data_IF_148041678290
#
_entry.id   IF_148041678290
#
_cell.length_a   1.000
_cell.length_b   1.000
_cell.length_c   1.000
_cell.angle_alpha   90.00
_cell.angle_beta   90.00
_cell.angle_gamma   90.00
#
_symmetry.space_group_name_H-M   'P 1'
#
loop_
_entity.id
_entity.type
_entity.pdbx_description
1 polymer ?
#
# COMPACT_ATOMS: atom_id res chain seq x y z
N UNK A 1 -14.08 19.39 -4.59
CA UNK A 1 -14.89 17.99 -4.14
C UNK A 1 -14.25 16.87 -4.93
N UNK A 2 -14.25 17.09 -6.19
CA UNK A 2 -13.26 16.24 -7.24
C UNK A 2 -11.74 15.87 -6.81
N UNK A 3 -11.29 16.80 -6.02
CA UNK A 3 -9.82 16.87 -5.64
C UNK A 3 -9.38 15.23 -4.71
N UNK A 4 -10.26 15.54 -3.65
CA UNK A 4 -10.59 14.84 -2.23
C UNK A 4 -10.84 13.19 -3.25
N UNK A 5 -12.49 13.01 -3.73
CA UNK A 5 -13.04 11.66 -4.36
C UNK A 5 -11.39 11.07 -5.42
N UNK A 6 -10.53 12.06 -5.89
CA UNK A 6 -9.43 11.43 -6.67
C UNK A 6 -8.63 10.90 -5.98
N UNK A 7 -8.12 11.80 -4.22
CA UNK A 7 -7.37 11.09 -3.22
C UNK A 7 -7.52 9.91 -2.66
N UNK A 8 -8.54 9.33 -2.30
CA UNK A 8 -9.46 8.74 -2.00
C UNK A 8 -9.44 7.67 -2.83
N UNK A 9 -9.89 7.50 -3.74
CA UNK A 9 -9.66 6.48 -5.29
C UNK A 9 -7.85 5.66 -5.30
N UNK A 10 -7.22 6.89 -5.01
CA UNK A 10 -5.70 6.48 -5.32
C UNK A 10 -5.09 5.74 -3.80
N UNK A 11 -5.88 6.23 -2.89
CA UNK A 11 -5.48 5.48 -1.44
C UNK A 11 -5.90 3.87 -1.97
N UNK A 12 -7.28 3.58 -2.39
CA UNK A 12 -7.88 2.29 -1.85
C UNK A 12 -7.18 1.36 -3.29
N UNK A 13 -6.39 1.77 -4.52
CA UNK A 13 -5.77 1.43 -5.47
C UNK A 13 -4.31 1.29 -4.48
N UNK A 14 -3.81 1.98 -4.09
CA UNK A 14 -2.52 1.81 -3.60
C UNK A 14 -2.41 0.59 -2.53
N UNK A 15 -3.71 0.43 -1.59
CA UNK A 15 -3.94 -0.26 -0.41
C UNK A 15 -4.36 -1.69 -1.43
N UNK A 16 -4.97 -1.44 -2.45
CA UNK A 16 -5.16 -2.75 -3.08
C UNK A 16 -3.89 -3.36 -3.56
N UNK A 17 -3.03 -2.72 -4.35
CA UNK A 17 -1.97 -3.19 -4.70
C UNK A 17 -1.39 -4.00 -3.89
N UNK A 18 -1.13 -3.36 -2.63
CA UNK A 18 -0.06 -3.83 -1.49
C UNK A 18 -0.33 -5.04 -1.16
N UNK A 19 -1.94 -5.11 -0.90
CA UNK A 19 -2.87 -6.94 -0.97
C UNK A 19 -1.89 -7.63 -1.82
N UNK A 20 -2.00 -7.44 -3.32
CA UNK A 20 -2.09 -8.23 -4.13
C UNK A 20 -0.29 -8.60 -3.81
N UNK A 21 0.60 -7.79 -3.95
CA UNK A 21 2.20 -7.82 -3.32
C UNK A 21 1.98 -8.93 -1.96
N UNK A 22 1.05 -8.55 -0.95
CA UNK A 22 1.41 -9.52 -0.17
C UNK A 22 0.77 -10.69 -0.19
N UNK A 23 -0.58 -11.22 -1.05
CA UNK A 23 -0.56 -12.36 -1.32
C UNK A 23 -0.34 -13.00 -2.35
N UNK A 24 1.01 -12.62 -3.38
CA UNK A 24 1.75 -13.03 -4.04
C UNK A 24 3.21 -13.28 -3.49
N UNK A 25 3.17 -13.12 -2.25
CA UNK A 25 4.38 -13.08 -1.15
C UNK A 25 3.66 -14.62 -0.67
N UNK A 26 2.71 -14.79 0.12
CA UNK A 26 2.23 -15.94 1.00
C UNK A 26 1.99 -16.82 -0.33
N UNK A 27 1.68 -16.71 -1.70
CA UNK A 27 1.58 -17.71 -2.97
C UNK A 27 3.12 -18.63 -3.01
N UNK A 28 4.10 -17.60 -3.07
CA UNK A 28 5.51 -18.19 -3.34
C UNK A 28 6.10 -19.26 -2.02
N UNK A 29 5.52 -18.43 -0.97
CA UNK A 29 5.56 -19.54 0.25
C UNK A 29 4.94 -21.29 0.36
N UNK A 30 3.86 -21.10 -0.28
CA UNK A 30 3.02 -21.68 -0.49
C UNK A 30 3.50 -23.02 -1.42
N UNK A 31 4.13 -22.64 -2.61
CA UNK A 31 5.35 -23.46 -3.52
C UNK A 31 6.64 -23.80 -3.16
N UNK A 32 6.67 -23.04 -1.85
CA UNK A 32 7.98 -23.68 -1.41
C UNK A 32 9.51 -23.04 -1.74
N UNK A 33 9.07 -22.70 -3.33
CA UNK A 33 10.31 -22.53 -3.99
C UNK A 33 11.37 -21.62 -3.84
N UNK A 34 11.23 -20.58 -2.97
CA UNK A 34 12.20 -19.62 -2.20
C UNK A 34 11.69 -18.63 -1.33
N UNK A 35 12.37 -19.18 -0.12
CA UNK A 35 12.16 -17.78 1.08
C UNK A 35 12.36 -16.62 1.09
N UNK A 36 13.59 -16.28 0.14
CA UNK A 36 13.78 -14.82 0.00
C UNK A 36 13.12 -14.28 -0.43
N UNK A 37 12.22 -14.55 -1.78
CA UNK A 37 11.71 -13.84 -2.48
C UNK A 37 9.90 -13.54 -2.05
N UNK A 38 9.56 -14.55 -1.28
CA UNK A 38 8.50 -14.33 -0.32
C UNK A 38 9.16 -13.12 0.83
N UNK A 39 10.25 -13.36 1.37
CA UNK A 39 10.34 -11.58 2.02
C UNK A 39 10.21 -10.59 1.31
N UNK A 40 11.10 -10.32 0.17
CA UNK A 40 11.24 -9.34 -0.19
C UNK A 40 9.41 -9.12 -0.95
N UNK A 41 8.45 -9.65 -1.22
CA UNK A 41 7.33 -9.23 -1.10
C UNK A 41 6.31 -8.86 -0.51
N UNK A 42 6.75 -10.00 0.46
CA UNK A 42 5.71 -9.58 1.99
C UNK A 42 6.04 -7.85 2.55
N UNK A 43 7.38 -7.74 2.73
CA UNK A 43 7.78 -6.47 3.05
C UNK A 43 7.53 -5.34 2.10
N UNK A 44 7.79 -5.68 0.67
CA UNK A 44 7.40 -4.89 -0.17
C UNK A 44 5.52 -4.34 -0.04
N UNK A 45 4.57 -5.37 0.17
CA UNK A 45 3.30 -5.57 0.42
C UNK A 45 2.96 -4.70 1.46
N UNK A 46 3.32 -4.70 2.51
CA UNK A 46 3.66 -4.31 3.84
C UNK A 46 4.13 -2.67 3.79
N UNK A 47 5.08 -2.38 3.34
CA UNK A 47 5.69 -0.74 3.12
C UNK A 47 5.14 -0.14 1.61
N UNK A 48 3.75 -0.68 0.86
CA UNK A 48 2.89 -0.47 0.15
C UNK A 48 2.23 0.29 1.18
N UNK A 49 1.22 -0.41 1.81
CA UNK A 49 0.19 -0.38 2.78
C UNK A 49 0.40 0.77 4.09
N UNK A 50 1.69 0.65 4.61
CA UNK A 50 2.25 2.04 5.45
C UNK A 50 2.14 2.97 4.51
N UNK A 51 2.79 2.91 3.05
CA UNK A 51 2.84 4.10 2.29
C UNK A 51 1.97 4.75 1.84
N UNK A 52 0.66 4.02 1.78
CA UNK A 52 -0.60 4.43 1.53
C UNK A 52 -1.50 5.42 2.59
N UNK A 53 -1.36 4.64 3.70
CA UNK A 53 -1.78 5.54 5.10
C UNK A 53 -0.81 6.46 4.97
N UNK A 54 0.75 6.88 5.40
CA UNK A 54 1.12 8.05 5.35
C UNK A 54 0.85 9.28 4.24
N UNK A 55 0.84 8.58 2.87
CA UNK A 55 0.25 9.64 2.12
C UNK A 55 -1.30 10.39 2.20
N UNK A 56 -2.25 9.60 2.94
CA UNK A 56 -3.26 10.33 3.46
C UNK A 56 -2.83 11.17 4.90
N UNK A 57 -2.16 10.52 5.87
CA UNK A 57 -1.87 11.29 6.48
C UNK A 57 -1.48 13.18 6.67
N UNK A 58 -0.28 12.88 5.57
CA UNK A 58 0.39 14.19 4.96
C UNK A 58 -0.41 14.99 4.29
N UNK A 59 -1.57 14.54 3.03
CA UNK A 59 -2.62 14.96 2.78
C UNK A 59 -3.25 15.88 3.81
N UNK A 60 -3.78 15.44 5.13
CA UNK A 60 -4.71 15.93 5.86
C UNK A 60 -3.71 16.66 6.65
N UNK A 61 -2.69 16.74 6.97
CA UNK A 61 -2.02 17.67 7.31
C UNK A 61 -1.89 18.64 6.44
N UNK A 62 -1.44 18.70 5.42
CA UNK A 62 -1.60 19.68 4.37
C UNK A 62 -2.93 20.42 4.46
N UNK A 63 -4.01 20.02 4.43
CA UNK A 63 -5.21 20.56 4.26
C UNK A 63 -5.37 21.12 5.47
N UNK A 64 -5.39 20.82 6.61
CA UNK A 64 -5.44 21.50 8.09
C UNK A 64 -4.15 22.83 7.97
N UNK A 65 -3.27 23.02 7.58
CA UNK A 65 -2.27 23.80 7.59
C UNK A 65 -2.76 25.31 6.71
N UNK A 66 -3.24 24.34 5.20
CA UNK A 66 -3.42 25.48 4.28
C UNK A 66 -5.17 25.99 4.82
N UNK A 67 -5.64 26.25 5.73
CA UNK A 67 -6.58 26.64 5.98
C UNK A 67 -6.30 27.95 7.33
#
# INVERSE_FOLDING_TARGET
MLYAVSLYIIKYLLMLIGIVLSALGVWELRVGTQKRRYLTFVILGAVVIILSQALMQIWGMIGMFGM
#
